data_IF_349425441898
#
_entry.id   IF_349425441898
#
_cell.length_a   1.000
_cell.length_b   1.000
_cell.length_c   1.000
_cell.angle_alpha   90.00
_cell.angle_beta   90.00
_cell.angle_gamma   90.00
#
_symmetry.space_group_name_H-M   'P 1'
#
loop_
_entity.id
_entity.type
_entity.pdbx_description
1 polymer ?
#
# COMPACT_ATOMS: atom_id res chain seq x y z
N UNK A 1 14.95 2.14 -25.24
CA UNK A 1 13.97 1.25 -24.68
C UNK A 1 12.92 1.86 -24.54
N UNK A 2 11.85 2.06 -26.20
CA UNK A 2 10.81 2.48 -26.33
C UNK A 2 10.30 1.72 -27.50
N UNK A 3 10.75 0.44 -27.51
CA UNK A 3 10.11 -0.23 -28.39
C UNK A 3 9.76 -2.32 -27.90
N UNK A 4 8.55 -2.34 -28.39
CA UNK A 4 7.49 -2.06 -28.51
C UNK A 4 6.63 -0.99 -27.81
N UNK A 5 7.34 -0.61 -26.78
CA UNK A 5 6.41 0.71 -25.74
C UNK A 5 7.39 0.97 -24.85
N UNK A 6 7.45 2.30 -24.16
CA UNK A 6 8.05 2.51 -23.39
C UNK A 6 7.88 1.97 -22.07
N UNK A 7 8.84 1.72 -21.29
CA UNK A 7 9.13 1.19 -20.03
C UNK A 7 9.12 2.07 -18.84
N UNK A 8 9.44 3.37 -19.52
CA UNK A 8 9.21 4.49 -18.77
C UNK A 8 8.59 5.23 -18.76
N UNK A 9 6.96 6.08 -18.25
CA UNK A 9 6.15 7.40 -18.63
C UNK A 9 7.05 8.24 -19.36
N UNK A 10 6.66 8.44 -20.38
CA UNK A 10 7.47 9.70 -21.36
C UNK A 10 6.32 10.87 -21.29
N UNK A 11 4.80 11.00 -21.21
CA UNK A 11 3.70 11.75 -20.18
C UNK A 11 3.57 11.92 -19.09
N UNK A 12 3.62 13.14 -18.89
CA UNK A 12 3.41 12.81 -16.55
C UNK A 12 3.00 14.24 -17.04
N UNK A 13 2.05 13.69 -15.65
CA UNK A 13 0.76 14.86 -15.28
C UNK A 13 1.59 15.50 -14.14
N UNK A 14 1.43 16.77 -14.12
CA UNK A 14 2.16 17.75 -12.82
C UNK A 14 0.88 18.26 -12.66
N UNK A 15 0.62 18.88 -11.60
CA UNK A 15 -1.02 19.82 -11.27
C UNK A 15 0.05 20.17 -9.98
N UNK A 16 -1.12 22.14 -9.73
CA UNK A 16 -1.01 22.61 -8.21
C UNK A 16 -2.54 22.84 -8.08
N UNK A 17 -2.71 22.52 -6.63
CA UNK A 17 -3.72 22.53 -6.01
C UNK A 17 -3.97 24.13 -5.42
N UNK A 18 -5.20 24.35 -5.06
CA UNK A 18 -5.19 25.75 -3.94
C UNK A 18 -6.11 25.72 -2.96
N UNK A 19 -5.78 25.95 -2.09
CA UNK A 19 -7.03 25.77 -0.84
C UNK A 19 -6.55 27.48 -0.32
N UNK A 20 -7.37 29.02 -0.58
CA UNK A 20 -6.52 29.79 -0.08
C UNK A 20 -5.11 29.98 -0.09
N UNK A 21 -4.83 30.19 1.02
CA UNK A 21 -2.76 30.64 1.10
C UNK A 21 -2.41 29.71 1.25
N UNK A 22 -2.50 28.37 0.66
CA UNK A 22 -2.25 26.55 1.00
C UNK A 22 -1.81 26.44 -0.36
N UNK A 23 -1.00 25.76 -1.23
CA UNK A 23 -1.15 26.03 -2.24
C UNK A 23 -0.26 23.99 -2.15
N UNK A 24 -0.55 23.00 -2.98
CA UNK A 24 0.35 21.60 -3.32
C UNK A 24 0.34 21.41 -4.33
N UNK A 25 1.90 21.03 -4.81
CA UNK A 25 2.67 20.66 -5.67
C UNK A 25 2.48 19.54 -5.95
N UNK A 26 1.84 18.89 -6.74
CA UNK A 26 1.61 17.00 -7.11
C UNK A 26 2.75 16.57 -8.01
N UNK A 27 3.59 16.29 -7.30
CA UNK A 27 5.01 15.52 -8.38
C UNK A 27 5.13 14.39 -8.60
N UNK A 28 4.79 14.02 -9.99
CA UNK A 28 4.54 12.44 -10.53
C UNK A 28 6.16 11.79 -10.07
N UNK A 29 6.66 11.91 -8.59
CA UNK A 29 8.01 11.01 -8.52
C UNK A 29 8.55 11.35 -7.31
N UNK A 30 9.95 11.14 -6.71
CA UNK A 30 10.76 11.30 -5.66
C UNK A 30 11.20 12.32 -5.90
N UNK A 31 11.19 13.75 -5.20
CA UNK A 31 12.17 14.53 -5.04
C UNK A 31 12.85 14.22 -3.83
N UNK A 32 13.94 14.87 -3.87
CA UNK A 32 15.39 14.39 -3.31
C UNK A 32 14.94 16.14 -2.35
N UNK A 33 15.85 16.14 -1.19
CA UNK A 33 15.41 17.14 -0.33
C UNK A 33 15.64 18.87 -1.24
N UNK A 34 17.03 18.36 -2.22
CA UNK A 34 17.19 20.09 -2.44
C UNK A 34 16.81 19.89 -3.65
N UNK A 35 15.91 18.90 -4.59
CA UNK A 35 15.09 19.23 -5.48
C UNK A 35 14.13 20.19 -5.12
N UNK A 36 13.00 19.27 -4.01
CA UNK A 36 11.94 19.64 -3.57
C UNK A 36 12.21 20.90 -2.62
N UNK A 37 13.08 21.61 -2.04
CA UNK A 37 13.24 22.96 -1.95
C UNK A 37 13.27 23.91 -2.68
N UNK A 38 13.86 23.30 -4.16
CA UNK A 38 14.25 24.79 -5.33
C UNK A 38 12.81 24.34 -6.03
N UNK A 39 12.05 23.92 -6.19
CA UNK A 39 10.30 23.65 -6.56
C UNK A 39 9.87 24.70 -5.68
N UNK A 40 9.78 24.21 -4.70
CA UNK A 40 8.82 24.97 -3.26
C UNK A 40 9.28 26.38 -3.55
N UNK A 41 10.54 27.00 -3.72
CA UNK A 41 10.76 28.15 -3.23
C UNK A 41 10.41 28.69 -4.86
N UNK A 42 10.98 28.13 -6.22
CA UNK A 42 10.46 28.43 -7.38
C UNK A 42 8.78 29.04 -7.60
N UNK A 43 8.45 27.80 -6.94
CA UNK A 43 6.47 28.06 -7.22
C UNK A 43 6.23 29.49 -6.39
N UNK A 44 6.55 29.59 -5.06
CA UNK A 44 6.17 30.30 -4.59
C UNK A 44 6.48 32.01 -4.39
N UNK A 45 7.84 32.05 -5.11
CA UNK A 45 8.60 33.14 -5.59
C UNK A 45 7.39 33.48 -6.85
N UNK A 46 6.93 32.65 -7.89
CA UNK A 46 6.57 32.81 -9.08
C UNK A 46 4.72 33.55 -8.61
N UNK A 47 4.13 33.06 -7.72
CA UNK A 47 2.69 33.16 -7.25
C UNK A 47 2.97 34.65 -6.69
N UNK A 48 3.78 34.94 -5.62
CA UNK A 48 4.00 36.47 -4.81
C UNK A 48 4.24 37.52 -6.11
N UNK A 49 5.24 37.23 -7.15
CA UNK A 49 5.66 38.08 -8.52
C UNK A 49 4.30 38.10 -9.34
N UNK A 50 3.51 37.18 -9.44
CA UNK A 50 2.49 37.07 -10.64
C UNK A 50 0.86 37.72 -9.53
N UNK A 51 0.88 37.60 -8.30
CA UNK A 51 -0.82 37.53 -7.63
C UNK A 51 -0.94 38.68 -7.36
N UNK A 52 -0.24 39.72 -7.63
CA UNK A 52 -0.75 41.03 -7.45
C UNK A 52 -1.01 41.27 -5.72
N UNK A 53 -0.69 40.71 -5.24
CA UNK A 53 -0.52 40.89 -3.29
C UNK A 53 -1.45 39.89 -3.03
N UNK A 54 -2.32 39.16 -3.83
CA UNK A 54 -2.99 37.54 -3.57
C UNK A 54 -2.25 36.93 -2.72
N UNK A 55 -0.94 36.58 -3.04
CA UNK A 55 0.02 35.39 -2.35
C UNK A 55 0.94 36.68 -1.50
N UNK A 56 1.55 35.75 -0.59
CA UNK A 56 2.94 36.75 -0.38
C UNK A 56 3.70 35.59 0.81
N UNK A 57 4.33 36.30 1.63
CA UNK A 57 5.09 34.97 2.69
C UNK A 57 4.71 33.78 3.29
N UNK A 58 3.39 34.35 3.87
CA UNK A 58 2.73 33.47 4.23
C UNK A 58 1.86 32.82 3.59
N UNK A 59 2.04 32.72 2.45
CA UNK A 59 1.65 31.50 1.67
C UNK A 59 2.65 30.35 1.92
N UNK A 60 1.70 29.07 2.13
CA UNK A 60 2.15 27.52 2.20
C UNK A 60 2.07 27.25 0.88
N UNK A 61 3.67 26.43 0.25
CA UNK A 61 3.70 25.91 -0.45
C UNK A 61 4.22 24.00 0.15
N UNK A 62 3.38 23.69 -0.28
CA UNK A 62 3.36 22.12 0.15
C UNK A 62 3.95 21.20 -1.10
N UNK A 63 4.68 20.01 -0.60
CA UNK A 63 4.70 19.41 -1.92
C UNK A 63 4.16 17.85 -1.50
N UNK A 64 3.21 17.21 -2.89
CA UNK A 64 2.64 15.77 -2.40
C UNK A 64 3.75 15.25 -3.67
N UNK A 65 4.60 14.24 -3.11
CA UNK A 65 5.23 13.38 -4.30
C UNK A 65 4.49 11.69 -4.45
N UNK A 66 5.14 11.23 -5.19
CA UNK A 66 4.05 10.11 -5.60
C UNK A 66 2.43 10.26 -6.06
N UNK A 67 2.27 11.06 -7.11
CA UNK A 67 1.30 11.67 -7.07
C UNK A 67 0.68 11.58 -8.97
N UNK A 68 -0.38 11.32 -8.87
CA UNK A 68 -1.07 10.89 -10.28
C UNK A 68 -0.48 9.70 -11.15
N UNK A 69 1.30 9.81 -11.06
CA UNK A 69 2.13 8.33 -11.75
C UNK A 69 3.15 8.63 -11.12
N UNK A 70 4.05 7.68 -11.60
CA UNK A 70 5.39 7.46 -11.29
C UNK A 70 6.83 7.85 -11.86
N UNK A 71 7.07 8.33 -12.20
CA UNK A 71 8.50 8.45 -12.66
C UNK A 71 10.01 8.78 -12.12
N UNK A 72 9.88 7.37 -11.03
CA UNK A 72 11.03 7.33 -10.35
C UNK A 72 11.71 8.60 -9.57
N UNK A 73 12.73 8.87 -9.59
CA UNK A 73 13.80 9.74 -8.72
C UNK A 73 13.81 11.47 -9.16
N UNK A 74 13.70 12.70 -9.09
CA UNK A 74 13.99 13.51 -9.29
C UNK A 74 15.01 14.37 -8.42
N UNK A 75 16.56 14.36 -8.77
CA UNK A 75 17.96 14.49 -8.29
C UNK A 75 17.79 16.10 -8.51
N UNK A 76 18.51 16.81 -7.69
CA UNK A 76 19.22 18.31 -8.48
C UNK A 76 20.50 17.84 -9.06
N UNK A 77 21.00 19.02 -10.20
CA UNK A 77 22.18 18.20 -11.39
C UNK A 77 23.37 18.43 -10.84
N UNK A 78 23.65 19.33 -9.46
CA UNK A 78 24.51 18.77 -8.38
C UNK A 78 24.90 17.23 -8.02
N UNK A 79 23.44 16.81 -7.30
CA UNK A 79 23.38 15.61 -7.10
C UNK A 79 23.41 14.55 -8.11
N UNK A 80 22.90 14.60 -9.01
CA UNK A 80 22.98 13.72 -10.39
C UNK A 80 24.38 13.83 -10.70
N UNK A 81 25.29 14.49 -10.74
CA UNK A 81 26.60 14.58 -11.12
C UNK A 81 27.45 13.25 -10.47
N UNK A 82 26.88 13.13 -8.98
CA UNK A 82 27.26 11.87 -8.14
C UNK A 82 26.92 10.73 -8.52
N UNK A 83 26.35 10.60 -9.58
CA UNK A 83 25.49 9.01 -9.63
C UNK A 83 25.15 7.95 -8.73
N UNK A 84 24.60 8.78 -7.31
CA UNK A 84 23.89 7.67 -6.57
C UNK A 84 22.84 7.07 -7.00
N UNK A 85 21.68 6.54 -6.11
CA UNK A 85 21.05 5.27 -6.26
C UNK A 85 19.61 6.44 -6.89
N UNK A 86 19.39 7.68 -6.12
CA UNK A 86 18.34 9.08 -7.01
C UNK A 86 18.50 9.45 -8.33
N UNK A 87 19.89 10.08 -8.25
CA UNK A 87 20.26 10.63 -9.65
C UNK A 87 20.82 9.31 -10.42
N UNK A 88 21.17 8.10 -10.43
CA UNK A 88 21.05 7.13 -11.66
C UNK A 88 19.24 6.78 -11.82
N UNK A 89 18.37 6.94 -11.05
CA UNK A 89 17.21 7.03 -11.41
C UNK A 89 16.53 7.86 -11.61
N UNK A 90 17.06 9.22 -12.01
CA UNK A 90 16.70 10.16 -12.32
C UNK A 90 16.37 10.19 -13.87
N UNK A 91 15.37 9.87 -14.01
CA UNK A 91 15.44 9.06 -16.18
C UNK A 91 15.47 9.69 -17.05
N UNK A 92 15.21 11.29 -16.74
CA UNK A 92 15.12 12.48 -18.11
C UNK A 92 16.29 13.32 -17.92
N UNK A 93 17.55 12.69 -17.45
CA UNK A 93 18.82 13.17 -17.73
C UNK A 93 18.95 14.37 -16.27
N UNK A 94 20.28 14.92 -16.31
CA UNK A 94 20.45 16.00 -15.40
C UNK A 94 19.93 17.31 -15.12
N UNK A 95 18.68 17.14 -16.18
CA UNK A 95 18.04 18.72 -16.24
C UNK A 95 16.53 17.97 -16.14
N UNK A 96 16.42 17.13 -15.16
CA UNK A 96 15.16 16.41 -14.88
C UNK A 96 14.24 17.83 -13.93
N UNK A 97 15.08 18.26 -12.95
CA UNK A 97 14.63 19.16 -12.09
C UNK A 97 14.13 20.59 -12.63
N UNK A 98 15.24 20.68 -13.37
CA UNK A 98 15.10 22.09 -13.97
C UNK A 98 13.93 22.23 -14.90
N UNK A 99 13.53 20.90 -15.51
CA UNK A 99 12.20 21.29 -16.61
C UNK A 99 10.98 20.87 -15.90
N UNK A 100 11.56 20.11 -14.52
CA UNK A 100 9.96 20.84 -13.34
C UNK A 100 9.79 21.60 -12.95
N UNK A 101 10.59 22.50 -12.78
CA UNK A 101 10.74 23.79 -12.05
C UNK A 101 10.43 25.04 -13.28
N UNK A 102 10.91 24.60 -14.50
CA UNK A 102 10.17 25.35 -15.69
C UNK A 102 8.37 25.05 -15.18
N UNK A 103 8.03 23.92 -15.84
CA UNK A 103 6.77 23.55 -16.33
C UNK A 103 5.77 23.92 -14.84
N UNK A 104 6.40 23.66 -13.49
CA UNK A 104 5.24 24.23 -12.48
C UNK A 104 5.46 25.79 -12.50
N UNK A 105 6.21 26.65 -12.68
CA UNK A 105 6.19 27.98 -12.66
C UNK A 105 5.40 28.51 -13.54
N UNK A 106 5.09 27.93 -14.87
CA UNK A 106 4.05 28.08 -15.88
C UNK A 106 2.48 27.70 -15.14
N UNK A 107 2.24 26.65 -14.42
CA UNK A 107 0.88 26.14 -13.71
C UNK A 107 1.14 27.78 -12.60
N UNK A 108 2.39 28.04 -11.77
CA UNK A 108 1.79 28.86 -10.79
C UNK A 108 1.69 29.98 -11.35
N UNK A 109 2.17 30.43 -12.20
CA UNK A 109 1.72 31.97 -13.45
C UNK A 109 0.50 32.03 -13.56
N UNK A 110 0.27 30.76 -14.45
CA UNK A 110 -1.43 30.74 -14.70
C UNK A 110 -2.18 30.74 -13.70
N UNK A 111 -1.85 30.06 -12.13
CA UNK A 111 -2.33 30.11 -11.20
C UNK A 111 -2.76 31.86 -10.88
N UNK A 112 -1.75 31.94 -10.36
CA UNK A 112 -1.53 33.66 -10.31
C UNK A 112 -2.26 35.09 -10.94
N UNK A 113 -2.23 34.64 -12.03
CA UNK A 113 -3.12 35.91 -13.03
C UNK A 113 -4.58 35.30 -13.40
N UNK A 114 -4.85 34.08 -13.50
CA UNK A 114 -6.10 33.26 -13.68
C UNK A 114 -6.12 33.21 -15.44
N UNK A 115 -4.77 33.26 -15.96
CA UNK A 115 -5.13 32.57 -16.93
C UNK A 115 -5.55 31.22 -17.45
N UNK A 116 -6.04 30.88 -18.41
CA UNK A 116 -6.25 29.84 -18.52
C UNK A 116 -5.11 29.00 -19.69
N UNK A 117 -4.51 27.74 -19.53
CA UNK A 117 -3.83 27.38 -20.16
C UNK A 117 -4.36 26.38 -20.85
N UNK A 118 -4.03 26.25 -22.33
CA UNK A 118 -4.43 25.22 -23.29
C UNK A 118 -3.85 24.06 -22.91
N UNK A 119 -4.54 23.16 -23.22
CA UNK A 119 -4.17 21.75 -23.06
C UNK A 119 -2.88 21.18 -23.90
N UNK A 120 -1.81 20.57 -23.73
CA UNK A 120 -0.99 20.47 -24.89
C UNK A 120 -1.01 19.25 -25.73
N UNK A 121 -2.54 18.71 -25.52
CA UNK A 121 -3.06 17.84 -26.70
C UNK A 121 -2.54 16.51 -25.94
N UNK A 122 -1.18 16.07 -25.29
CA UNK A 122 -0.92 15.28 -24.51
C UNK A 122 -1.70 14.16 -23.57
N UNK A 123 -1.94 13.10 -24.26
CA UNK A 123 -2.20 11.87 -23.33
C UNK A 123 -1.46 10.94 -23.24
N UNK A 124 -1.38 10.52 -21.88
CA UNK A 124 -0.83 9.10 -21.77
C UNK A 124 -0.86 7.91 -22.63
N UNK A 125 -0.49 6.93 -22.82
CA UNK A 125 -0.51 5.93 -23.96
C UNK A 125 -1.84 4.92 -22.70
N UNK A 126 -2.44 4.58 -23.35
CA UNK A 126 -3.39 3.29 -23.15
C UNK A 126 -2.96 1.90 -22.86
N UNK A 127 -2.05 1.41 -22.39
CA UNK A 127 -1.22 -0.03 -22.37
C UNK A 127 -2.15 -0.96 -21.82
N UNK A 128 -3.33 -0.77 -21.53
CA UNK A 128 -3.92 -2.18 -20.79
C UNK A 128 -3.98 -3.31 -21.45
N UNK A 129 -4.23 -3.51 -22.72
CA UNK A 129 -4.47 -4.40 -23.43
C UNK A 129 -3.06 -5.66 -24.07
N UNK A 130 -1.95 -4.63 -23.49
CA UNK A 130 -0.51 -5.43 -23.81
C UNK A 130 0.12 -5.56 -22.38
N UNK A 131 0.07 -6.01 -21.11
CA UNK A 131 0.09 -5.99 -20.31
C UNK A 131 0.60 -8.01 -20.35
N UNK A 132 1.62 -7.94 -20.05
CA UNK A 132 2.28 -9.22 -20.03
C UNK A 132 2.38 -9.70 -18.42
N UNK A 133 2.14 -11.26 -17.78
CA UNK A 133 2.01 -11.54 -16.55
C UNK A 133 2.80 -12.62 -16.95
N UNK A 134 3.90 -13.40 -16.06
CA UNK A 134 4.60 -14.40 -15.93
C UNK A 134 4.23 -15.01 -14.38
N UNK A 135 3.62 -14.16 -14.11
CA UNK A 135 3.01 -14.63 -12.58
C UNK A 135 1.80 -15.73 -12.78
N UNK A 136 2.04 -16.88 -12.43
CA UNK A 136 0.83 -18.11 -12.67
C UNK A 136 -0.02 -17.77 -11.71
N UNK A 137 -1.36 -17.63 -12.08
CA UNK A 137 -2.74 -17.91 -11.08
C UNK A 137 -2.87 -19.51 -10.35
N UNK A 138 -3.23 -19.15 -9.56
CA UNK A 138 -3.71 -20.34 -8.85
C UNK A 138 -4.42 -21.36 -9.48
N UNK A 139 -4.64 -22.57 -8.97
CA UNK A 139 -5.27 -23.74 -10.22
C UNK A 139 -6.33 -24.20 -9.75
N UNK A 140 -6.52 -24.19 -8.54
CA UNK A 140 -7.73 -24.95 -7.45
C UNK A 140 -6.50 -25.15 -6.10
N UNK A 141 -7.44 -25.29 -5.15
CA UNK A 141 -6.30 -25.60 -3.84
C UNK A 141 -7.20 -26.72 -3.19
N UNK A 142 -6.77 -27.49 -2.21
CA UNK A 142 -7.98 -28.69 -1.48
C UNK A 142 -6.79 -28.98 -0.33
N UNK A 143 -7.70 -28.86 0.39
CA UNK A 143 -7.05 -29.05 2.13
C UNK A 143 -6.55 -30.84 1.82
N UNK A 144 -6.00 -30.96 2.95
CA UNK A 144 -5.54 -32.77 3.13
C UNK A 144 -6.73 -33.54 3.02
N UNK A 145 -6.71 -34.87 3.18
CA UNK A 145 -7.71 -35.87 2.91
C UNK A 145 -8.80 -35.89 4.31
N UNK A 146 -9.97 -35.59 4.36
CA UNK A 146 -10.62 -35.68 5.97
C UNK A 146 -10.65 -34.17 6.61
N UNK A 147 -9.73 -33.07 6.32
CA UNK A 147 -9.78 -31.99 6.11
C UNK A 147 -10.66 -30.72 5.74
N UNK A 148 -10.93 -29.96 6.23
CA UNK A 148 -11.27 -28.91 5.55
C UNK A 148 -10.99 -27.45 5.23
N UNK A 149 -11.01 -26.51 4.98
CA UNK A 149 -10.67 -25.29 5.05
C UNK A 149 -11.45 -24.30 5.79
N UNK A 150 -10.02 -23.99 6.95
CA UNK A 150 -10.52 -23.53 8.49
C UNK A 150 -10.20 -24.19 9.20
N UNK A 151 -10.26 -25.65 9.30
CA UNK A 151 -9.66 -26.61 9.95
C UNK A 151 -8.84 -26.20 10.87
N UNK A 152 -7.99 -26.10 11.96
CA UNK A 152 -6.64 -26.30 12.75
C UNK A 152 -5.94 -27.14 12.28
N UNK A 153 -4.69 -26.42 12.01
CA UNK A 153 -3.56 -27.34 12.06
C UNK A 153 -2.52 -27.28 13.04
N UNK A 154 -2.67 -26.17 13.79
CA UNK A 154 -1.92 -26.19 15.19
C UNK A 154 -2.92 -25.23 16.02
N UNK A 155 -3.28 -25.54 16.99
CA UNK A 155 -3.98 -24.58 18.01
C UNK A 155 -3.02 -23.57 18.87
N UNK A 156 -3.97 -22.61 19.55
CA UNK A 156 -2.85 -22.11 20.41
C UNK A 156 -2.48 -22.61 21.94
N UNK A 157 -1.20 -22.73 21.65
CA UNK A 157 -0.14 -23.35 22.69
C UNK A 157 -0.44 -22.17 24.17
N UNK A 158 -1.28 -22.76 25.12
CA UNK A 158 -1.60 -22.51 26.40
C UNK A 158 -0.46 -22.19 27.14
N UNK A 159 0.00 -21.25 27.45
CA UNK A 159 1.53 -20.71 28.16
C UNK A 159 1.18 -21.13 29.53
N UNK A 160 2.16 -21.56 29.97
CA UNK A 160 2.73 -22.53 31.53
C UNK A 160 1.78 -21.37 32.38
N UNK A 161 1.47 -20.64 32.70
CA UNK A 161 0.73 -19.70 33.93
C UNK A 161 -0.28 -19.61 33.88
N UNK A 162 -0.90 -20.33 32.94
CA UNK A 162 -2.26 -20.27 32.36
C UNK A 162 -2.94 -18.91 31.23
N UNK A 163 -2.29 -18.20 31.44
CA UNK A 163 -3.13 -16.79 30.98
C UNK A 163 -1.77 -16.16 29.95
N UNK A 164 -1.94 -15.44 28.73
CA UNK A 164 -0.86 -14.59 28.07
C UNK A 164 -0.78 -13.55 28.89
N UNK A 165 0.08 -12.63 28.76
CA UNK A 165 0.75 -11.33 29.01
C UNK A 165 0.16 -10.66 27.98
N UNK A 166 0.62 -9.13 28.03
CA UNK A 166 1.02 -8.24 27.40
C UNK A 166 2.61 -8.41 26.96
N UNK A 167 2.27 -8.41 25.38
CA UNK A 167 3.42 -8.54 24.94
C UNK A 167 3.70 -9.80 24.51
N UNK A 168 2.74 -10.96 24.59
CA UNK A 168 3.31 -12.18 24.37
C UNK A 168 2.31 -12.25 22.92
N UNK A 169 2.39 -13.00 22.02
CA UNK A 169 1.96 -13.73 20.92
C UNK A 169 1.39 -15.03 21.06
N UNK A 170 -0.16 -15.18 21.36
CA UNK A 170 -1.15 -16.14 20.89
C UNK A 170 -0.49 -16.38 19.10
N UNK A 171 -0.69 -17.41 18.71
CA UNK A 171 -1.14 -18.41 17.29
C UNK A 171 -1.45 -19.20 16.83
N UNK A 172 -2.46 -18.73 16.05
CA UNK A 172 -3.29 -20.12 15.51
C UNK A 172 -2.59 -20.63 13.94
N UNK A 173 -2.79 -21.97 13.48
CA UNK A 173 -2.57 -22.08 11.82
C UNK A 173 -3.31 -22.72 11.60
N UNK A 174 -4.50 -22.56 10.80
CA UNK A 174 -5.62 -23.28 9.90
C UNK A 174 -5.09 -23.74 8.68
N UNK A 175 -5.73 -24.74 8.10
CA UNK A 175 -6.09 -25.55 6.70
C UNK A 175 -6.65 -24.44 5.76
N UNK A 176 -6.05 -23.38 4.63
CA UNK A 176 -6.64 -22.50 4.37
C UNK A 176 -5.99 -22.48 3.00
N UNK A 177 -6.35 -21.68 2.10
CA UNK A 177 -6.27 -22.09 0.62
C UNK A 177 -5.51 -20.70 0.19
N UNK A 178 -5.38 -20.29 -1.09
CA UNK A 178 -4.43 -19.59 -1.77
C UNK A 178 -4.71 -17.92 -1.23
N UNK A 179 -4.26 -16.98 -0.81
CA UNK A 179 -5.47 -15.77 -0.60
C UNK A 179 -5.40 -15.34 -1.98
N UNK A 180 -4.47 -15.40 -2.89
CA UNK A 180 -5.13 -14.50 -4.48
C UNK A 180 -6.76 -14.81 -4.70
N UNK A 181 -7.07 -16.10 -4.58
CA UNK A 181 -8.73 -16.00 -4.90
C UNK A 181 -9.58 -14.95 -4.26
N UNK A 182 -9.26 -14.35 -3.30
CA UNK A 182 -10.36 -13.20 -3.23
C UNK A 182 -9.46 -12.54 -2.23
N UNK A 183 -9.01 -10.95 -2.72
CA UNK A 183 -8.65 -10.09 -1.93
C UNK A 183 -9.40 -9.84 -0.44
N UNK A 184 -10.86 -10.14 -0.65
CA UNK A 184 -11.52 -9.66 0.92
C UNK A 184 -11.62 -8.40 1.30
N UNK A 185 -11.58 -7.17 -0.07
CA UNK A 185 -11.55 -5.57 -0.10
C UNK A 185 -13.00 -5.80 1.12
N UNK A 186 -12.84 -4.65 2.19
CA UNK A 186 -13.60 -4.19 3.10
C UNK A 186 -14.00 -5.42 3.99
N UNK A 187 -12.94 -6.39 3.64
CA UNK A 187 -13.09 -7.73 4.63
C UNK A 187 -12.22 -7.70 5.66
N UNK A 188 -11.62 -9.14 5.82
CA UNK A 188 -10.63 -9.60 6.99
C UNK A 188 -10.18 -10.63 6.66
N UNK A 189 -8.86 -11.38 6.38
CA UNK A 189 -8.50 -12.57 6.82
C UNK A 189 -8.24 -13.01 8.05
N UNK A 190 -8.33 -12.04 8.90
CA UNK A 190 -8.50 -12.56 9.98
C UNK A 190 -8.82 -12.01 11.53
N UNK A 191 -9.02 -11.88 12.40
CA UNK A 191 -9.79 -11.32 14.04
C UNK A 191 -9.31 -11.85 15.26
N UNK A 192 -9.20 -10.97 16.39
CA UNK A 192 -9.46 -11.65 17.41
C UNK A 192 -10.22 -11.19 17.94
N UNK A 193 -10.96 -12.44 18.18
CA UNK A 193 -12.50 -11.64 19.43
C UNK A 193 -12.35 -12.03 20.53
N UNK A 194 -12.98 -11.30 20.74
CA UNK A 194 -13.12 -11.12 22.86
C UNK A 194 -14.66 -11.74 22.78
N UNK A 195 -14.53 -12.79 24.42
CA UNK A 195 -15.71 -13.23 24.73
C UNK A 195 -16.56 -11.95 25.60
N UNK A 196 -17.70 -11.47 25.13
CA UNK A 196 -18.41 -10.90 25.82
C UNK A 196 -19.72 -10.73 26.14
N UNK A 197 -20.03 -11.46 27.42
CA UNK A 197 -21.02 -11.93 27.90
C UNK A 197 -20.89 -13.63 27.20
N UNK A 198 -21.96 -13.65 26.49
CA UNK A 198 -21.66 -14.87 25.91
C UNK A 198 -21.53 -14.66 23.88
N UNK A 199 -21.14 -13.64 23.54
CA UNK A 199 -20.79 -13.28 22.24
C UNK A 199 -19.17 -13.42 22.15
N UNK A 200 -18.64 -13.63 21.14
CA UNK A 200 -17.82 -13.44 20.82
C UNK A 200 -17.92 -11.83 19.47
N UNK A 201 -16.88 -11.01 20.26
CA UNK A 201 -16.90 -9.63 19.36
C UNK A 201 -15.50 -9.52 18.99
N UNK A 202 -15.60 -9.19 17.58
CA UNK A 202 -13.78 -8.50 17.08
C UNK A 202 -13.49 -7.26 17.60
N UNK A 203 -12.18 -7.73 18.20
CA UNK A 203 -11.83 -6.69 18.66
C UNK A 203 -10.44 -6.30 18.51
N UNK A 204 -9.98 -6.89 17.03
CA UNK A 204 -8.43 -6.51 16.26
C UNK A 204 -9.16 -7.03 15.04
N UNK A 205 -8.83 -6.76 13.95
CA UNK A 205 -8.21 -7.25 12.38
C UNK A 205 -6.97 -7.30 11.78
N UNK A 206 -7.10 -7.36 10.42
CA UNK A 206 -5.79 -7.47 9.85
C UNK A 206 -5.15 -6.31 9.18
N UNK A 207 -5.95 -5.25 9.98
CA UNK A 207 -5.53 -3.30 9.54
C UNK A 207 -4.79 -3.23 11.27
N UNK A 208 -4.77 -3.81 12.31
CA UNK A 208 -4.24 -3.68 12.87
C UNK A 208 -2.52 -4.29 13.23
N UNK A 209 -2.02 -3.07 13.08
CA UNK A 209 -0.36 -3.24 13.55
C UNK A 209 0.45 -4.50 14.71
N UNK A 210 -0.63 -5.25 15.40
CA UNK A 210 -0.63 -6.25 16.60
C UNK A 210 -1.28 -7.49 16.05
N UNK A 211 -1.64 -7.46 14.57
CA UNK A 211 -2.31 -9.02 14.18
C UNK A 211 -1.52 -9.62 12.59
N UNK A 212 -0.78 -10.25 13.07
CA UNK A 212 -0.58 -10.85 11.86
C UNK A 212 -1.01 -12.08 10.99
N UNK A 213 -1.54 -11.76 9.51
CA UNK A 213 -1.78 -12.85 8.92
C UNK A 213 -0.43 -13.29 8.16
N UNK A 214 -0.28 -14.26 7.86
CA UNK A 214 0.83 -15.38 7.17
C UNK A 214 0.22 -16.48 6.92
N UNK A 215 0.43 -16.12 5.47
CA UNK A 215 0.41 -17.44 3.85
C UNK A 215 1.45 -18.36 4.27
N UNK A 216 1.41 -19.33 4.15
CA UNK A 216 2.21 -20.55 3.51
C UNK A 216 1.68 -22.15 2.80
N UNK A 217 2.50 -22.41 2.35
CA UNK A 217 2.63 -23.73 2.01
C UNK A 217 3.55 -24.63 2.85
N UNK A 218 3.03 -25.93 2.80
CA UNK A 218 3.30 -27.28 3.69
C UNK A 218 3.67 -28.81 2.67
N UNK A 219 4.41 -29.16 2.68
CA UNK A 219 4.34 -30.34 1.80
C UNK A 219 4.03 -31.50 2.66
N UNK A 220 3.16 -32.21 2.28
CA UNK A 220 2.81 -33.48 3.11
C UNK A 220 2.35 -34.51 1.71
N UNK A 221 3.36 -35.68 2.28
CA UNK A 221 3.09 -36.55 1.23
C UNK A 221 2.96 -36.36 -0.68
N UNK A 222 3.83 -35.59 -0.70
CA UNK A 222 3.94 -35.01 -2.19
C UNK A 222 3.27 -34.12 -2.69
N UNK A 223 2.11 -33.94 -1.51
CA UNK A 223 1.09 -32.73 -1.88
C UNK A 223 1.47 -31.37 -1.56
N UNK A 224 1.11 -30.71 -1.99
CA UNK A 224 0.94 -29.00 -1.19
C UNK A 224 -0.52 -28.61 -0.70
N UNK A 225 0.18 -28.23 0.13
CA UNK A 225 -1.01 -27.58 1.44
C UNK A 225 -0.98 -26.43 1.73
N UNK A 226 -1.79 -25.18 1.80
CA UNK A 226 -1.80 -24.41 2.32
C UNK A 226 -2.35 -23.93 3.54
N UNK A 227 -1.49 -22.97 4.48
CA UNK A 227 -1.72 -22.81 5.49
C UNK A 227 -2.06 -21.04 5.89
N UNK A 228 -3.10 -20.59 6.97
CA UNK A 228 -2.80 -19.57 7.62
C UNK A 228 -2.12 -19.22 8.85
N UNK A 229 -1.27 -19.06 9.15
CA UNK A 229 -0.83 -18.59 10.82
C UNK A 229 -1.44 -16.89 11.23
N UNK A 230 -2.65 -17.13 12.10
CA UNK A 230 -2.40 -16.07 12.61
C UNK A 230 -1.83 -15.56 14.20
N UNK A 231 -1.38 -14.79 14.20
CA UNK A 231 -0.14 -14.30 15.18
C UNK A 231 -0.76 -12.92 15.83
N UNK A 232 -1.16 -12.62 17.06
CA UNK A 232 -1.23 -11.39 17.81
C UNK A 232 -0.70 -11.12 18.91
N UNK A 233 0.04 -10.10 18.13
CA UNK A 233 0.99 -9.31 19.58
C UNK A 233 0.37 -8.73 20.91
N UNK A 234 -0.18 -9.27 21.81
CA UNK A 234 -1.10 -8.78 23.25
C UNK A 234 -0.54 -7.11 23.13
N UNK A 235 -1.43 -6.45 22.56
CA UNK A 235 -1.12 -4.52 23.48
C UNK A 235 -1.14 -4.58 24.38
N UNK A 236 -0.39 -2.93 24.82
CA UNK A 236 -0.30 -2.87 25.96
C UNK A 236 -1.97 -2.34 26.65
N UNK A 237 -2.67 -1.93 25.94
CA UNK A 237 -3.85 -1.64 25.80
C UNK A 237 -5.05 -2.66 25.80
N UNK A 238 -4.67 -3.40 25.60
CA UNK A 238 -6.03 -4.59 25.34
C UNK A 238 -6.72 -4.93 26.75
N UNK A 239 -7.84 -5.48 27.17
CA UNK A 239 -8.51 -5.66 27.99
C UNK A 239 -7.91 -7.34 28.79
N UNK A 240 -8.02 -7.03 29.61
CA UNK A 240 -8.19 -8.98 30.51
C UNK A 240 -9.26 -9.45 30.21
N UNK A 241 -9.23 -10.61 29.57
CA UNK A 241 -10.21 -11.88 29.67
C UNK A 241 -10.15 -12.36 28.42
N UNK A 242 -11.18 -13.35 27.99
CA UNK A 242 -11.22 -14.47 27.03
C UNK A 242 -11.49 -14.27 25.51
N UNK A 243 -10.16 -14.34 24.93
CA UNK A 243 -10.29 -14.51 23.70
C UNK A 243 -9.88 -15.89 22.58
N UNK A 244 -10.05 -15.27 21.17
CA UNK A 244 -9.58 -16.38 20.18
C UNK A 244 -9.51 -15.66 19.07
N UNK A 245 -8.59 -16.50 18.53
CA UNK A 245 -8.49 -15.97 16.63
C UNK A 245 -9.42 -16.58 15.68
N UNK A 246 -9.59 -16.11 14.79
CA UNK A 246 -10.79 -16.08 13.82
C UNK A 246 -10.22 -16.37 12.53
N UNK A 247 -9.92 -17.36 11.46
CA UNK A 247 -9.82 -16.55 10.33
C UNK A 247 -11.00 -16.89 9.26
N UNK A 248 -10.91 -15.78 8.55
CA UNK A 248 -11.51 -16.10 7.01
C UNK A 248 -10.87 -16.09 5.92
N UNK A 249 -11.71 -17.26 5.01
CA UNK A 249 -10.87 -17.07 3.41
C UNK A 249 -12.15 -17.59 2.43
N UNK A 250 -11.52 -17.56 1.06
CA UNK A 250 -12.05 -18.14 0.21
C UNK A 250 -10.83 -18.86 -0.79
N UNK A 251 -12.11 -20.12 -1.17
CA UNK A 251 -11.39 -21.04 -1.97
C UNK A 251 -12.07 -21.74 -3.29
N UNK A 252 -11.26 -21.97 -3.96
CA UNK A 252 -11.49 -22.60 -5.70
C UNK A 252 -10.92 -24.10 -5.68
N UNK A 253 -11.83 -24.65 -6.10
CA UNK A 253 -11.59 -26.26 -6.22
C UNK A 253 -11.02 -26.60 -7.48
N UNK A 254 -10.90 -25.82 -8.77
CA UNK A 254 -10.55 -25.35 -10.00
C UNK A 254 -10.64 -23.82 -10.45
N UNK A 255 -9.15 -23.49 -11.37
CA UNK A 255 -9.82 -22.18 -12.05
C UNK A 255 -10.80 -21.47 -12.32
N UNK A 256 -11.88 -22.50 -12.87
CA UNK A 256 -12.98 -22.19 -13.19
C UNK A 256 -13.93 -21.85 -12.24
N UNK A 257 -13.84 -22.94 -11.11
CA UNK A 257 -14.92 -22.89 -10.11
C UNK A 257 -15.06 -21.56 -9.54
N UNK A 258 -16.43 -21.52 -8.83
CA UNK A 258 -17.01 -20.07 -8.35
C UNK A 258 -15.94 -19.99 -6.77
N UNK A 259 -15.82 -19.03 -6.10
CA UNK A 259 -15.63 -18.75 -4.39
C UNK A 259 -16.12 -19.41 -3.84
N UNK A 260 -15.80 -20.34 -2.78
CA UNK A 260 -16.19 -20.80 -1.69
C UNK A 260 -15.83 -20.39 -0.36
N UNK A 261 -16.27 -20.01 -0.08
CA UNK A 261 -15.98 -19.03 1.33
C UNK A 261 -15.68 -19.97 2.92
N UNK A 262 -15.20 -19.44 3.57
CA UNK A 262 -14.97 -20.68 4.88
C UNK A 262 -14.49 -19.96 6.20
N UNK A 263 -14.71 -19.86 7.14
CA UNK A 263 -13.98 -19.83 8.66
C UNK A 263 -13.50 -20.21 9.33
N UNK A 264 -12.52 -20.46 10.14
CA UNK A 264 -11.92 -21.04 11.09
C UNK A 264 -11.87 -20.90 12.39
N UNK A 265 -11.92 -20.68 13.71
CA UNK A 265 -11.36 -19.90 14.87
C UNK A 265 -10.59 -21.42 16.10
N UNK A 266 -9.73 -20.80 16.41
CA UNK A 266 -9.01 -21.44 17.80
C UNK A 266 -9.53 -21.75 19.10
N UNK A 267 -9.02 -22.04 19.58
CA UNK A 267 -9.52 -22.72 20.64
C UNK A 267 -9.38 -21.20 21.95
N UNK A 268 -10.43 -21.22 22.81
CA UNK A 268 -10.70 -19.76 23.39
C UNK A 268 -8.66 -19.74 24.51
N UNK A 269 -8.29 -18.75 24.59
CA UNK A 269 -7.24 -18.12 25.55
C UNK A 269 -7.40 -17.02 26.38
N UNK A 270 -6.59 -17.15 27.33
CA UNK A 270 -7.16 -15.82 28.77
C UNK A 270 -5.88 -15.18 28.01
N UNK A 271 -6.54 -13.45 28.66
CA UNK A 271 -4.89 -12.46 28.61
C UNK A 271 -5.36 -11.52 29.89
N UNK A 272 -4.17 -11.65 30.57
CA UNK A 272 -4.64 -11.11 31.80
C UNK A 272 -3.57 -10.15 31.98
#
# INVERSE_FOLDING_TARGET
MFVPYAWAPAILPIQILRLGNFVILSVPGEFTTMAGRRLREAVKETLINNGNGEFDNETHVVMAGLTNTYSQYIATFEEYKQQRYEAASTLYGPHTLSAYIQEFKKLAKAMATGEQLGGTGLSPPDLSSVQLSLLQDPLGDSPPPGKRFGDMQQDVAQPKGGSFKKGDKPSATFWSANPRYDLLIEGTFAVVEMLQEERWVPVYDDDDFCLYFKWNVTVDNGSLYGLATIEWEVPEGAASGVYRLRHFGSSKKTKDSPNEYFTGASSAFTVS
#
